data_IF_340305397545
#
_entry.id   IF_340305397545
#
_cell.length_a   1.000
_cell.length_b   1.000
_cell.length_c   1.000
_cell.angle_alpha   90.00
_cell.angle_beta   90.00
_cell.angle_gamma   90.00
#
_symmetry.space_group_name_H-M   'P 1'
#
loop_
_entity.id
_entity.type
_entity.pdbx_description
1 polymer ?
#
# COMPACT_ATOMS: atom_id res chain seq x y z
N UNK A 1 -60.01 53.95 31.19
CA UNK A 1 -59.63 52.34 29.90
C UNK A 1 -58.45 51.90 29.72
N UNK A 2 -58.06 51.31 30.57
CA UNK A 2 -56.59 50.52 30.40
C UNK A 2 -56.30 48.93 30.03
N UNK A 3 -56.14 48.96 28.47
CA UNK A 3 -56.09 47.58 28.29
C UNK A 3 -55.17 46.77 29.43
N UNK A 4 -55.21 45.76 30.27
CA UNK A 4 -54.33 44.76 30.35
C UNK A 4 -53.41 44.27 29.16
N UNK A 5 -52.43 44.64 29.54
CA UNK A 5 -51.53 43.82 27.88
C UNK A 5 -51.16 42.72 28.92
N UNK A 6 -51.98 41.61 28.55
CA UNK A 6 -51.03 40.18 29.24
C UNK A 6 -50.51 39.48 28.39
N UNK A 7 -48.79 39.71 28.73
CA UNK A 7 -47.94 39.04 27.97
C UNK A 7 -48.21 37.45 27.93
N UNK A 8 -47.76 37.40 26.93
CA UNK A 8 -48.05 36.37 26.08
C UNK A 8 -47.90 34.56 27.13
N UNK A 9 -49.11 33.67 26.78
CA UNK A 9 -48.75 32.60 27.75
C UNK A 9 -47.25 31.84 27.23
N UNK A 10 -46.34 31.38 28.33
CA UNK A 10 -44.89 31.04 27.55
C UNK A 10 -44.96 29.84 27.11
N UNK A 11 -46.34 29.05 27.69
CA UNK A 11 -46.15 27.33 27.34
C UNK A 11 -46.36 27.21 26.02
N UNK A 12 -47.54 27.98 25.91
CA UNK A 12 -48.28 28.37 24.25
C UNK A 12 -47.28 28.58 23.48
N UNK A 13 -46.28 29.64 23.64
CA UNK A 13 -44.95 30.16 22.54
C UNK A 13 -43.96 29.53 22.72
N UNK A 14 -43.69 27.84 23.87
CA UNK A 14 -42.74 26.84 23.69
C UNK A 14 -43.22 26.26 22.86
N UNK A 15 -44.44 25.57 22.84
CA UNK A 15 -44.88 24.58 22.03
C UNK A 15 -44.91 24.83 21.08
N UNK A 16 -45.34 26.26 20.27
CA UNK A 16 -45.17 26.88 18.98
C UNK A 16 -43.88 26.89 18.32
N UNK A 17 -42.79 27.06 19.30
CA UNK A 17 -41.81 27.24 19.18
C UNK A 17 -40.99 25.71 18.51
N UNK A 18 -41.62 25.05 19.46
CA UNK A 18 -41.21 23.46 18.95
C UNK A 18 -41.48 23.07 17.92
N UNK A 19 -42.86 23.17 17.37
CA UNK A 19 -43.50 23.38 16.29
C UNK A 19 -42.74 23.78 14.82
N UNK A 20 -42.59 25.15 15.85
CA UNK A 20 -41.53 25.51 14.48
C UNK A 20 -39.90 24.74 13.96
N UNK A 21 -39.45 24.90 15.22
CA UNK A 21 -38.06 23.90 15.18
C UNK A 21 -38.49 22.17 13.92
N UNK A 22 -39.63 21.66 14.51
CA UNK A 22 -39.86 20.52 13.67
C UNK A 22 -40.49 20.56 12.10
N UNK A 23 -40.97 21.64 11.89
CA UNK A 23 -41.32 22.15 10.73
C UNK A 23 -39.63 22.68 10.23
N UNK A 24 -38.86 23.11 10.48
CA UNK A 24 -37.73 23.75 10.04
C UNK A 24 -36.59 22.68 10.01
N UNK A 25 -36.85 21.71 10.52
CA UNK A 25 -36.02 20.41 10.41
C UNK A 25 -36.65 19.83 8.94
N UNK A 26 -38.14 19.64 9.04
CA UNK A 26 -39.03 19.26 7.56
C UNK A 26 -38.22 19.83 6.64
N UNK A 27 -38.73 21.02 6.59
CA UNK A 27 -38.25 21.77 5.11
C UNK A 27 -36.61 21.60 4.66
N UNK A 28 -36.15 21.50 5.90
CA UNK A 28 -34.26 21.63 5.63
C UNK A 28 -34.30 20.23 4.77
N UNK A 29 -34.73 19.39 5.70
CA UNK A 29 -34.26 18.12 4.89
C UNK A 29 -34.92 17.98 3.59
N UNK A 30 -36.30 18.82 3.52
CA UNK A 30 -36.69 18.43 2.09
C UNK A 30 -36.27 19.44 1.01
N UNK A 31 -35.40 20.81 1.87
CA UNK A 31 -34.38 21.79 1.07
C UNK A 31 -32.81 20.70 0.40
N UNK A 32 -32.91 20.29 1.11
CA UNK A 32 -31.10 19.29 1.30
C UNK A 32 -31.54 17.85 0.17
N UNK A 33 -32.86 18.00 0.29
CA UNK A 33 -33.09 16.41 -0.87
C UNK A 33 -33.26 17.16 -2.08
N UNK A 34 -34.26 18.07 -2.18
CA UNK A 34 -34.27 19.13 -3.52
C UNK A 34 -32.83 19.11 -4.29
N UNK A 35 -32.11 19.88 -3.06
CA UNK A 35 -30.71 20.38 -3.87
C UNK A 35 -29.70 19.21 -4.08
N UNK A 36 -30.20 17.86 -3.30
CA UNK A 36 -29.71 16.75 -4.02
C UNK A 36 -29.86 16.10 -5.16
N UNK A 37 -30.94 16.26 -5.91
CA UNK A 37 -32.00 16.34 -6.55
C UNK A 37 -31.09 17.20 -7.77
N UNK A 38 -31.12 18.18 -7.48
CA UNK A 38 -30.44 19.34 -8.43
C UNK A 38 -28.97 18.96 -9.25
N UNK A 39 -28.23 18.98 -8.15
CA UNK A 39 -27.26 18.17 -8.52
C UNK A 39 -26.83 17.39 -8.88
N UNK A 40 -27.88 16.17 -8.79
CA UNK A 40 -27.85 14.87 -9.67
C UNK A 40 -27.99 15.23 -10.84
N UNK A 41 -29.05 15.92 -11.18
CA UNK A 41 -29.61 16.17 -12.90
C UNK A 41 -28.57 17.62 -13.38
N UNK A 42 -27.53 18.38 -12.61
CA UNK A 42 -26.45 18.75 -12.80
C UNK A 42 -25.01 18.26 -13.56
N UNK A 43 -25.14 17.44 -12.75
CA UNK A 43 -24.16 16.36 -13.06
C UNK A 43 -24.16 15.09 -14.24
N UNK A 44 -25.49 15.00 -14.58
CA UNK A 44 -26.35 14.15 -16.47
C UNK A 44 -25.29 15.35 -16.89
N UNK A 45 -24.25 14.52 -17.45
CA UNK A 45 -23.46 15.03 -18.93
C UNK A 45 -22.17 15.60 -18.58
N UNK A 46 -22.01 16.04 -17.04
CA UNK A 46 -20.32 16.16 -16.59
C UNK A 46 -18.92 15.02 -16.96
N UNK A 47 -18.16 15.67 -17.07
CA UNK A 47 -17.19 14.35 -17.44
C UNK A 47 -16.38 13.79 -16.39
N UNK A 48 -17.37 13.03 -15.69
CA UNK A 48 -17.35 12.13 -15.05
C UNK A 48 -15.92 11.47 -15.34
N UNK A 49 -14.96 10.91 -16.11
CA UNK A 49 -14.14 10.10 -16.32
C UNK A 49 -12.85 10.97 -16.12
N UNK A 50 -12.88 12.44 -16.68
CA UNK A 50 -11.66 13.38 -16.92
C UNK A 50 -11.45 13.64 -14.96
N UNK A 51 -12.74 13.92 -14.26
CA UNK A 51 -12.77 14.41 -12.96
C UNK A 51 -12.15 12.90 -12.58
N UNK A 52 -12.72 12.21 -12.06
CA UNK A 52 -12.15 10.71 -11.49
C UNK A 52 -10.73 10.52 -11.47
N UNK A 53 -9.89 11.21 -12.97
CA UNK A 53 -8.66 11.15 -13.24
C UNK A 53 -7.85 11.99 -12.51
N UNK A 54 -7.99 13.50 -12.85
CA UNK A 54 -7.58 14.40 -11.69
C UNK A 54 -8.02 14.05 -10.25
N UNK A 55 -8.67 13.76 -9.67
CA UNK A 55 -8.64 13.45 -8.01
C UNK A 55 -8.67 12.05 -7.80
N UNK A 56 -8.00 11.22 -9.16
CA UNK A 56 -6.88 9.81 -8.93
C UNK A 56 -5.54 10.21 -8.49
N UNK A 57 -5.08 11.52 -9.57
CA UNK A 57 -3.76 12.18 -9.79
C UNK A 57 -3.14 12.71 -8.39
N UNK A 58 -4.63 13.41 -8.06
CA UNK A 58 -4.31 14.41 -7.06
C UNK A 58 -4.08 13.64 -5.44
N UNK A 59 -4.81 12.43 -5.33
CA UNK A 59 -4.50 11.09 -4.55
C UNK A 59 -3.25 11.01 -4.40
N UNK A 60 -3.21 9.99 -5.55
CA UNK A 60 -1.56 9.80 -5.69
C UNK A 60 -0.78 11.02 -5.28
N UNK A 61 -0.42 11.80 -5.47
CA UNK A 61 0.22 13.27 -5.25
C UNK A 61 0.62 13.70 -3.79
N UNK A 62 -0.63 13.67 -3.36
CA UNK A 62 -0.74 13.40 -1.90
C UNK A 62 -0.31 12.80 -0.95
N UNK A 63 -0.49 11.14 -1.44
CA UNK A 63 0.04 10.14 -1.21
C UNK A 63 1.47 10.26 -0.78
N UNK A 64 2.09 10.46 -1.82
CA UNK A 64 3.72 10.50 -2.33
C UNK A 64 4.33 11.73 -1.43
N UNK A 65 3.38 12.50 -1.40
CA UNK A 65 3.68 13.89 -0.60
C UNK A 65 3.96 13.31 1.05
N UNK A 66 2.79 12.72 1.79
CA UNK A 66 3.16 12.28 2.99
C UNK A 66 3.76 11.20 3.11
N UNK A 67 3.55 10.29 2.18
CA UNK A 67 5.16 9.50 2.31
C UNK A 67 6.73 9.87 2.34
N UNK A 68 6.72 11.16 1.77
CA UNK A 68 7.88 11.92 1.62
C UNK A 68 7.78 12.74 2.73
N UNK A 69 7.00 12.78 3.90
CA UNK A 69 7.47 13.51 4.73
C UNK A 69 7.34 12.72 6.06
N UNK A 70 6.43 12.12 5.75
CA UNK A 70 6.95 10.72 7.16
C UNK A 70 8.70 10.11 6.65
N UNK A 71 8.66 10.03 5.97
CA UNK A 71 10.28 9.25 5.49
C UNK A 71 10.94 10.92 6.00
N UNK A 72 10.75 12.18 5.49
CA UNK A 72 11.53 13.41 5.84
C UNK A 72 12.30 13.14 7.69
N UNK A 73 10.69 12.86 8.26
CA UNK A 73 10.61 12.86 9.87
C UNK A 73 11.40 11.45 10.17
N UNK A 74 11.17 11.07 9.74
CA UNK A 74 12.15 9.27 10.23
C UNK A 74 13.54 9.74 10.10
N UNK A 75 14.01 10.55 8.93
CA UNK A 75 15.44 10.71 8.71
C UNK A 75 15.98 11.91 9.61
N UNK A 76 14.60 12.92 10.18
CA UNK A 76 15.37 14.10 10.97
C UNK A 76 15.26 13.61 12.20
N UNK A 77 14.87 12.51 12.81
CA UNK A 77 14.93 11.73 13.63
C UNK A 77 16.28 10.60 14.22
N UNK A 78 16.42 10.40 12.96
CA UNK A 78 17.75 9.64 12.36
C UNK A 78 18.84 10.71 12.89
N UNK A 79 18.77 11.67 12.09
CA UNK A 79 19.57 12.79 12.19
C UNK A 79 20.11 13.38 13.53
N UNK A 80 18.91 13.37 14.57
CA UNK A 80 18.71 13.98 15.69
C UNK A 80 19.59 12.76 16.70
N UNK A 81 19.04 11.56 16.53
CA UNK A 81 19.99 10.73 17.29
C UNK A 81 21.50 10.82 16.36
N UNK A 82 21.87 10.24 16.12
CA UNK A 82 23.51 10.50 15.30
C UNK A 82 24.24 11.60 15.39
N UNK A 83 23.25 13.05 16.06
CA UNK A 83 23.58 13.94 16.09
C UNK A 83 23.96 13.75 18.26
N UNK A 84 23.33 13.42 18.93
CA UNK A 84 23.63 12.80 20.13
C UNK A 84 24.94 12.29 20.37
N UNK A 85 24.43 11.09 19.71
CA UNK A 85 26.10 10.36 19.10
C UNK A 85 27.16 10.88 19.04
N UNK A 86 27.13 11.92 18.10
CA UNK A 86 28.25 12.46 18.03
C UNK A 86 28.99 13.51 18.91
N UNK A 87 27.91 14.36 19.72
CA UNK A 87 28.31 14.82 21.24
C UNK A 87 28.29 14.21 21.66
N UNK A 88 28.03 12.57 22.28
CA UNK A 88 28.70 12.14 23.14
C UNK A 88 29.94 11.37 23.06
N UNK A 89 30.47 10.79 21.39
CA UNK A 89 31.61 10.87 21.26
C UNK A 89 32.56 12.34 21.25
N UNK A 90 32.30 12.93 20.90
CA UNK A 90 33.43 14.24 21.31
C UNK A 90 33.62 14.61 23.28
N UNK A 91 32.51 14.61 23.59
CA UNK A 91 32.52 14.28 25.34
C UNK A 91 33.67 13.21 25.44
N UNK A 92 33.41 11.61 24.97
CA UNK A 92 34.10 10.70 25.41
C UNK A 92 35.47 11.26 24.86
N UNK A 93 36.02 11.47 23.67
CA UNK A 93 37.19 12.20 23.08
C UNK A 93 38.16 13.27 24.00
N UNK A 94 36.81 14.24 24.03
CA UNK A 94 37.60 15.42 25.14
C UNK A 94 38.06 14.44 27.15
N UNK A 95 37.40 13.55 27.13
CA UNK A 95 37.26 13.03 28.45
C UNK A 95 38.88 12.71 28.43
N UNK A 96 39.05 11.32 27.22
CA UNK A 96 40.29 10.17 26.91
C UNK A 96 41.38 11.31 26.23
N UNK A 97 41.26 12.92 26.06
CA UNK A 97 41.97 13.38 25.89
C UNK A 97 42.64 14.38 27.06
N UNK A 98 41.99 14.53 28.11
CA UNK A 98 42.55 15.02 29.51
C UNK A 98 43.08 13.64 30.17
N UNK A 99 42.75 12.37 29.86
CA UNK A 99 43.70 11.34 30.29
C UNK A 99 44.56 11.81 29.46
N UNK A 100 45.90 12.15 29.74
CA UNK A 100 47.30 12.15 29.22
C UNK A 100 47.71 10.87 28.44
N UNK A 101 47.21 10.41 27.19
CA UNK A 101 48.72 9.52 26.52
C UNK A 101 50.05 9.71 26.79
N UNK A 102 50.93 9.43 28.13
CA UNK A 102 51.95 9.75 27.79
C UNK A 102 53.01 8.88 26.40
N UNK A 103 52.34 8.45 26.03
CA UNK A 103 53.10 7.06 24.77
C UNK A 103 53.09 8.03 23.30
N UNK A 104 52.04 8.77 22.84
CA UNK A 104 52.29 9.54 21.81
C UNK A 104 53.25 10.81 21.78
N UNK A 105 53.74 11.22 22.72
CA UNK A 105 55.18 12.04 23.03
C UNK A 105 56.35 11.79 22.56
N UNK A 106 56.58 10.31 22.22
CA UNK A 106 57.59 9.44 22.50
C UNK A 106 57.95 8.83 20.64
N UNK A 107 56.59 9.67 19.74
CA UNK A 107 56.78 9.26 18.21
C UNK A 107 56.91 9.64 17.38
N UNK A 108 56.76 11.25 17.70
CA UNK A 108 56.69 12.63 17.11
C UNK A 108 58.31 13.07 16.47
N UNK A 109 58.90 12.17 16.24
CA UNK A 109 60.46 12.18 15.35
C UNK A 109 60.50 11.71 13.61
N UNK A 110 60.55 12.44 13.21
CA UNK A 110 60.63 11.49 11.72
C UNK A 110 59.37 11.27 10.76
N UNK A 111 60.03 11.95 9.35
CA UNK A 111 58.91 11.52 8.28
C UNK A 111 57.90 11.98 7.28
N UNK A 112 57.87 12.71 6.68
CA UNK A 112 57.53 13.17 5.52
C UNK A 112 57.70 12.38 4.44
N UNK A 113 56.63 12.35 3.33
CA UNK A 113 56.04 12.56 2.17
C UNK A 113 54.69 11.80 1.81
N UNK A 114 53.91 12.22 1.32
CA UNK A 114 53.32 12.05 -0.15
C UNK A 114 52.76 10.34 -0.65
N UNK A 115 51.62 10.70 -1.31
CA UNK A 115 51.54 9.94 -2.70
C UNK A 115 50.37 10.48 -3.25
N UNK A 116 49.44 10.64 -4.28
CA UNK A 116 48.27 11.44 -4.27
C UNK A 116 47.87 10.20 -5.61
N UNK A 117 47.65 9.32 -5.85
CA UNK A 117 47.21 8.23 -7.29
C UNK A 117 46.23 8.93 -8.04
N UNK A 118 46.62 8.86 -9.44
CA UNK A 118 45.52 8.96 -10.24
C UNK A 118 44.71 8.12 -10.45
N UNK A 119 43.00 8.31 -10.73
CA UNK A 119 42.26 7.33 -11.42
C UNK A 119 41.81 7.83 -12.69
N UNK A 120 41.93 7.15 -13.62
CA UNK A 120 41.15 7.51 -14.75
C UNK A 120 39.77 6.39 -15.61
N UNK A 121 38.85 6.99 -15.77
CA UNK A 121 37.76 6.14 -16.35
C UNK A 121 37.97 5.47 -17.80
N UNK A 122 37.67 4.39 -18.22
CA UNK A 122 37.53 3.90 -18.92
C UNK A 122 36.35 3.90 -20.07
N UNK A 123 36.80 4.07 -21.63
CA UNK A 123 35.65 3.98 -22.34
C UNK A 123 35.10 2.98 -23.40
N UNK A 124 33.41 2.92 -23.44
CA UNK A 124 32.46 1.97 -23.75
C UNK A 124 31.28 2.42 -24.12
N UNK A 125 31.31 3.07 -25.44
CA UNK A 125 30.06 3.74 -26.33
C UNK A 125 30.20 3.88 -27.36
N UNK A 126 29.99 2.72 -28.54
CA UNK A 126 30.21 3.09 -29.55
C UNK A 126 29.46 1.85 -30.59
N UNK A 127 28.29 1.51 -30.89
CA UNK A 127 27.68 0.91 -31.76
C UNK A 127 26.65 1.30 -32.34
N UNK A 128 26.12 2.00 -33.59
CA UNK A 128 25.29 2.09 -34.21
C UNK A 128 25.12 1.95 -35.74
N UNK A 129 24.07 1.44 -35.77
CA UNK A 129 23.50 0.93 -36.90
C UNK A 129 23.17 2.06 -38.76
N UNK A 130 23.93 1.22 -39.76
CA UNK A 130 23.33 2.13 -40.87
C UNK A 130 23.25 0.85 -41.78
N UNK A 131 22.08 1.40 -42.71
CA UNK A 131 21.26 1.03 -44.01
C UNK A 131 20.06 2.15 -44.35
N UNK A 132 20.82 2.77 -45.67
CA UNK A 132 19.54 2.82 -46.47
C UNK A 132 19.65 1.78 -48.02
N UNK A 133 18.76 2.05 -49.05
CA UNK A 133 18.04 2.45 -50.00
C UNK A 133 17.84 2.15 -51.37
N UNK A 134 16.71 2.41 -52.03
CA UNK A 134 16.40 1.47 -52.95
C UNK A 134 16.70 1.94 -54.62
N UNK A 135 17.40 1.02 -55.60
CA UNK A 135 17.03 1.46 -56.58
C UNK A 135 16.24 1.51 -57.79
N UNK A 136 16.14 1.84 -58.69
CA UNK A 136 14.77 2.38 -59.53
C UNK A 136 14.73 1.63 -60.75
N UNK A 137 13.19 1.21 -60.70
CA UNK A 137 13.05 -0.02 -62.03
C UNK A 137 12.33 1.05 -62.96
N UNK A 138 12.10 0.36 -64.07
CA UNK A 138 12.16 0.66 -64.93
C UNK A 138 10.15 0.74 -65.53
N UNK A 139 9.98 1.67 -66.54
CA UNK A 139 8.76 2.11 -66.03
C UNK A 139 7.46 0.67 -66.62
N UNK A 140 8.27 0.10 -67.57
CA UNK A 140 7.32 -1.06 -68.16
C UNK A 140 6.47 -2.32 -66.95
N UNK A 141 7.89 -2.13 -65.96
CA UNK A 141 8.15 -3.87 -64.96
C UNK A 141 6.94 -2.77 -63.80
N UNK A 142 7.09 -1.32 -63.52
CA UNK A 142 5.86 -0.66 -62.99
C UNK A 142 4.61 -1.34 -63.45
N UNK A 143 4.33 -1.41 -64.28
CA UNK A 143 3.10 -0.92 -65.03
C UNK A 143 2.38 -2.23 -64.60
N UNK A 144 3.73 -3.43 -65.26
CA UNK A 144 2.82 -4.80 -65.03
C UNK A 144 2.70 -5.42 -63.70
N UNK A 145 3.58 -4.67 -62.65
CA UNK A 145 3.64 -5.17 -60.89
C UNK A 145 2.07 -4.40 -60.52
N UNK A 146 1.92 -2.87 -61.16
CA UNK A 146 0.40 -2.31 -61.21
C UNK A 146 -0.92 -3.26 -61.68
N UNK A 147 -0.69 -3.88 -62.81
CA UNK A 147 -1.84 -4.50 -63.30
C UNK A 147 -2.24 -5.62 -62.39
N UNK A 148 -0.73 -6.38 -62.22
CA UNK A 148 -0.50 -7.73 -61.32
C UNK A 148 -1.37 -7.37 -60.07
N UNK A 149 -1.37 -6.24 -59.28
CA UNK A 149 -1.52 -5.82 -58.13
C UNK A 149 -3.32 -5.43 -58.02
N UNK A 150 -3.44 -5.05 -59.24
CA UNK A 150 -4.73 -4.84 -59.26
C UNK A 150 -5.63 -5.40 -59.53
N UNK A 151 -5.38 -7.19 -60.46
CA UNK A 151 -6.18 -7.84 -60.48
C UNK A 151 -6.28 -8.91 -59.08
N UNK A 152 -4.66 -8.80 -58.61
CA UNK A 152 -4.91 -9.10 -56.95
C UNK A 152 -5.41 -8.35 -55.88
N UNK A 153 -6.09 -7.03 -56.12
CA UNK A 153 -7.40 -6.10 -55.42
C UNK A 153 -8.89 -6.57 -55.36
N UNK A 154 -9.11 -6.85 -56.89
CA UNK A 154 -10.59 -7.32 -57.33
C UNK A 154 -10.60 -8.74 -57.10
N UNK A 155 -9.77 -9.48 -57.27
CA UNK A 155 -10.22 -10.99 -56.59
C UNK A 155 -10.39 -11.17 -55.45
N UNK A 156 -9.87 -10.64 -53.97
CA UNK A 156 -10.72 -10.42 -52.97
C UNK A 156 -12.14 -10.11 -52.80
N UNK A 157 -12.76 -10.82 -51.67
CA UNK A 157 -14.07 -10.36 -51.76
C UNK A 157 -14.12 -9.36 -50.73
N UNK A 158 -15.00 -8.33 -50.99
CA UNK A 158 -14.93 -7.43 -50.47
C UNK A 158 -15.84 -7.27 -49.16
N UNK A 159 -15.43 -6.28 -48.03
CA UNK A 159 -15.58 -6.16 -46.60
C UNK A 159 -17.04 -6.20 -46.37
N UNK A 160 -17.97 -6.21 -47.28
CA UNK A 160 -19.24 -6.14 -46.55
C UNK A 160 -20.23 -7.96 -47.27
N UNK A 161 -19.17 -9.05 -47.76
CA UNK A 161 -19.27 -10.22 -48.40
C UNK A 161 -19.29 -11.25 -46.93
N UNK A 162 -18.28 -10.26 -45.74
CA UNK A 162 -18.04 -11.47 -45.04
C UNK A 162 -19.32 -11.61 -43.60
N UNK A 163 -20.15 -12.82 -44.37
CA UNK A 163 -21.23 -13.09 -43.05
C UNK A 163 -20.26 -14.44 -42.43
N UNK A 164 -20.45 -13.32 -40.73
CA UNK A 164 -19.68 -14.32 -39.57
C UNK A 164 -21.58 -14.69 -39.14
N UNK A 165 -21.38 -16.25 -39.10
CA UNK A 165 -22.03 -16.92 -38.56
C UNK A 165 -22.06 -16.75 -37.18
N UNK A 166 -22.85 -15.97 -36.09
CA UNK A 166 -22.68 -15.91 -34.74
C UNK A 166 -23.01 -16.92 -34.07
N UNK A 167 -22.76 -18.60 -34.73
CA UNK A 167 -22.67 -19.59 -33.77
C UNK A 167 -21.44 -19.62 -32.96
N UNK A 168 -21.23 -19.06 -32.09
CA UNK A 168 -20.21 -18.91 -30.99
C UNK A 168 -20.47 -19.77 -30.42
N UNK A 169 -19.72 -21.43 -29.94
CA UNK A 169 -19.74 -22.05 -29.39
C UNK A 169 -19.48 -21.21 -27.67
N UNK A 170 -20.45 -21.38 -26.80
CA UNK A 170 -19.81 -20.53 -25.69
C UNK A 170 -18.53 -21.32 -24.51
N UNK A 171 -17.44 -20.45 -24.55
CA UNK A 171 -16.34 -21.04 -24.20
C UNK A 171 -16.44 -21.23 -22.46
N UNK A 172 -16.92 -22.63 -22.30
CA UNK A 172 -16.52 -23.37 -21.40
C UNK A 172 -15.73 -22.77 -20.54
N UNK A 173 -14.37 -22.10 -21.21
CA UNK A 173 -13.66 -21.94 -19.93
C UNK A 173 -13.87 -20.83 -19.30
N UNK A 174 -14.72 -19.86 -19.61
CA UNK A 174 -15.28 -18.55 -18.67
C UNK A 174 -16.86 -19.04 -17.77
N UNK A 175 -17.29 -20.29 -17.63
CA UNK A 175 -18.41 -21.07 -17.03
C UNK A 175 -17.63 -21.68 -15.91
N UNK A 176 -16.19 -21.90 -16.11
CA UNK A 176 -15.64 -22.31 -14.64
C UNK A 176 -14.92 -21.02 -13.77
N UNK A 177 -14.74 -20.32 -14.13
CA UNK A 177 -14.66 -19.12 -13.50
C UNK A 177 -15.25 -18.86 -12.19
N UNK A 178 -15.19 -19.92 -11.71
CA UNK A 178 -15.35 -19.43 -9.69
C UNK A 178 -15.90 -17.86 -9.90
N UNK A 179 -17.16 -17.16 -9.76
CA UNK A 179 -17.14 -15.66 -9.82
C UNK A 179 -16.58 -15.11 -8.69
N UNK A 180 -15.37 -15.16 -8.65
CA UNK A 180 -14.56 -14.28 -7.83
C UNK A 180 -14.24 -12.98 -8.10
N UNK A 181 -15.05 -12.05 -8.47
CA UNK A 181 -15.19 -10.74 -8.88
C UNK A 181 -14.22 -9.98 -7.47
N UNK A 182 -13.23 -9.45 -7.46
CA UNK A 182 -12.51 -9.67 -6.32
C UNK A 182 -12.47 -7.41 -6.89
N UNK A 183 -13.45 -6.98 -7.03
CA UNK A 183 -13.95 -5.52 -6.87
C UNK A 183 -13.31 -4.56 -5.77
N UNK A 184 -12.88 -5.37 -4.37
CA UNK A 184 -12.53 -4.51 -3.67
C UNK A 184 -11.36 -4.87 -2.85
N UNK A 185 -10.12 -4.50 -2.44
CA UNK A 185 -9.03 -4.85 -2.11
C UNK A 185 -9.07 -6.14 -0.87
N UNK A 186 -10.39 -5.75 -0.13
CA UNK A 186 -10.42 -6.89 0.73
C UNK A 186 -10.95 -8.21 0.44
N UNK A 187 -11.87 -8.15 -0.85
CA UNK A 187 -12.10 -9.24 -1.57
C UNK A 187 -11.53 -10.16 -2.21
N UNK A 188 -10.29 -9.37 -2.66
CA UNK A 188 -8.74 -9.74 -3.05
C UNK A 188 -8.36 -10.44 -2.42
N UNK A 189 -8.18 -10.13 -0.95
CA UNK A 189 -7.66 -10.59 0.57
C UNK A 189 -8.15 -11.80 0.29
N UNK A 190 -9.56 -12.49 0.73
CA UNK A 190 -10.08 -12.81 1.16
C UNK A 190 -9.57 -14.34 0.18
N UNK A 191 -10.22 -13.94 -1.36
CA UNK A 191 -9.86 -14.87 -2.09
C UNK A 191 -8.57 -15.26 -2.68
N UNK A 192 -7.43 -14.29 -2.42
CA UNK A 192 -6.01 -14.85 -2.24
C UNK A 192 -5.88 -15.43 -0.92
N UNK A 193 -6.50 -15.54 -0.14
CA UNK A 193 -6.39 -16.12 1.36
C UNK A 193 -6.66 -17.49 1.00
N UNK A 194 -5.74 -18.50 0.30
CA UNK A 194 -6.26 -19.98 0.08
C UNK A 194 -5.72 -20.15 1.63
N UNK A 195 -6.89 -20.38 2.22
CA UNK A 195 -6.95 -21.69 3.35
C UNK A 195 -6.09 -21.73 4.23
N UNK A 196 -5.88 -20.27 4.85
CA UNK A 196 -5.35 -19.98 6.21
C UNK A 196 -5.79 -20.53 7.12
N UNK A 197 -6.56 -21.21 7.09
CA UNK A 197 -7.67 -21.75 7.76
C UNK A 197 -8.42 -23.41 7.94
N UNK A 198 -7.31 -23.83 6.96
CA UNK A 198 -6.56 -25.91 7.17
C UNK A 198 -5.71 -25.68 8.16
N UNK A 199 -6.35 -26.29 8.75
CA UNK A 199 -5.74 -26.61 10.43
C UNK A 199 -4.73 -27.50 10.69
N UNK A 200 -4.10 -28.05 9.18
CA UNK A 200 -3.05 -28.75 9.27
C UNK A 200 -1.95 -28.62 8.13
N UNK A 201 -1.52 -27.43 8.35
CA UNK A 201 -0.10 -27.18 7.66
C UNK A 201 1.47 -26.72 8.39
N UNK A 202 1.27 -26.07 9.32
CA UNK A 202 2.19 -25.24 9.37
C UNK A 202 2.15 -25.38 11.43
N UNK A 203 1.84 -25.94 12.01
CA UNK A 203 2.63 -26.13 13.55
C UNK A 203 3.61 -25.03 14.18
N UNK A 204 4.61 -24.88 13.17
CA UNK A 204 5.29 -23.48 13.57
C UNK A 204 5.14 -22.33 13.10
N UNK A 205 4.13 -22.33 12.50
CA UNK A 205 3.08 -20.35 12.06
C UNK A 205 1.57 -20.79 13.45
N UNK A 206 1.70 -21.60 14.07
CA UNK A 206 0.45 -21.91 15.10
C UNK A 206 1.19 -21.49 16.53
N UNK A 207 2.54 -22.14 16.40
CA UNK A 207 3.16 -22.16 17.64
C UNK A 207 3.73 -20.69 17.75
N UNK A 208 3.92 -19.89 16.59
CA UNK A 208 4.22 -18.21 16.78
C UNK A 208 3.21 -17.95 17.04
N UNK A 209 2.00 -17.79 17.07
CA UNK A 209 0.53 -16.62 16.71
C UNK A 209 0.38 -17.30 18.36
N UNK A 210 -0.16 -18.48 18.67
CA UNK A 210 -0.07 -18.84 19.73
C UNK A 210 0.96 -18.07 21.33
N UNK A 211 1.93 -18.53 20.90
CA UNK A 211 3.29 -17.92 21.79
C UNK A 211 2.82 -15.94 21.78
N UNK A 212 2.15 -16.10 21.34
CA UNK A 212 2.35 -14.16 21.31
C UNK A 212 0.87 -13.99 21.79
N UNK A 213 -0.46 -14.71 21.84
CA UNK A 213 -1.31 -14.96 22.06
C UNK A 213 -1.13 -14.90 24.49
N UNK A 214 -0.41 -15.95 24.01
CA UNK A 214 0.04 -16.37 25.37
C UNK A 214 1.21 -15.28 25.93
N UNK A 215 2.34 -14.78 25.58
CA UNK A 215 3.01 -13.53 25.93
C UNK A 215 1.93 -12.47 26.37
N UNK A 216 0.61 -11.89 25.48
CA UNK A 216 -0.09 -11.14 26.29
C UNK A 216 -0.82 -11.40 27.30
N UNK A 217 -1.14 -12.38 27.56
CA UNK A 217 -1.90 -12.73 28.73
C UNK A 217 -1.48 -12.64 30.00
N UNK A 218 0.02 -13.96 29.65
CA UNK A 218 0.39 -14.19 30.58
C UNK A 218 1.85 -12.93 31.09
N UNK A 219 2.00 -11.87 30.15
CA UNK A 219 2.74 -10.72 30.91
C UNK A 219 2.51 -10.19 32.13
N UNK A 220 1.60 -9.48 31.99
CA UNK A 220 1.22 -8.96 33.41
C UNK A 220 1.03 -10.30 34.44
N UNK A 221 0.79 -11.57 34.48
CA UNK A 221 0.82 -12.08 35.87
C UNK A 221 2.36 -12.07 36.26
N UNK A 222 3.30 -12.34 34.96
CA UNK A 222 4.64 -12.64 35.54
C UNK A 222 5.43 -11.69 35.68
N UNK A 223 4.75 -10.18 36.12
CA UNK A 223 5.33 -8.80 36.35
C UNK A 223 4.61 -8.47 37.56
N UNK A 224 3.35 -9.49 37.80
CA UNK A 224 3.18 -9.07 39.42
C UNK A 224 3.67 -10.23 40.19
N UNK A 225 4.35 -11.45 39.65
CA UNK A 225 4.86 -12.64 40.19
C UNK A 225 6.14 -12.15 40.87
N UNK A 226 6.60 -11.67 39.23
CA UNK A 226 8.38 -11.32 39.59
C UNK A 226 8.86 -9.37 39.17
N UNK A 227 8.19 -8.49 39.97
CA UNK A 227 8.20 -7.31 39.81
C UNK A 227 9.89 -6.96 39.77
N UNK A 228 10.53 -6.35 38.88
CA UNK A 228 12.17 -5.59 39.36
C UNK A 228 12.26 -6.81 38.21
N UNK A 229 12.32 -7.03 37.35
CA UNK A 229 13.08 -8.02 36.40
C UNK A 229 13.48 -7.23 35.15
N UNK A 230 14.13 -7.84 34.34
CA UNK A 230 14.26 -7.25 33.13
C UNK A 230 13.49 -7.60 32.26
N UNK A 231 13.51 -6.80 30.96
CA UNK A 231 11.67 -7.20 30.20
C UNK A 231 12.99 -8.25 29.51
N UNK A 232 14.05 -9.07 28.93
CA UNK A 232 14.59 -10.19 28.64
C UNK A 232 14.23 -11.28 29.48
N UNK A 233 14.38 -11.20 30.64
CA UNK A 233 14.29 -12.03 31.91
C UNK A 233 12.67 -12.43 32.07
N UNK A 234 12.10 -11.60 31.54
CA UNK A 234 10.63 -11.92 31.56
C UNK A 234 9.86 -12.97 30.49
N UNK A 235 10.43 -12.35 29.26
CA UNK A 235 10.64 -13.28 27.85
C UNK A 235 11.08 -14.58 28.42
N UNK A 236 11.89 -14.60 29.16
CA UNK A 236 13.21 -16.25 29.08
C UNK A 236 12.10 -17.32 30.14
N UNK A 237 11.19 -16.40 31.06
CA UNK A 237 10.24 -17.05 32.05
C UNK A 237 9.07 -17.70 31.24
N UNK A 238 8.38 -16.75 30.20
CA UNK A 238 7.39 -16.83 29.80
C UNK A 238 7.64 -18.12 28.60
N UNK A 239 8.64 -18.04 27.73
CA UNK A 239 9.23 -18.98 27.46
C UNK A 239 9.32 -20.47 27.95
N UNK A 240 9.81 -19.98 29.22
CA UNK A 240 9.92 -21.67 29.95
C UNK A 240 8.34 -21.93 30.40
N UNK A 241 7.55 -21.18 30.85
CA UNK A 241 6.05 -21.56 30.70
C UNK A 241 5.74 -22.27 29.91
N UNK A 242 5.93 -21.24 28.23
CA UNK A 242 5.03 -22.18 27.05
C UNK A 242 5.64 -23.53 26.59
N UNK A 243 6.80 -23.51 27.11
CA UNK A 243 7.33 -24.70 26.07
C UNK A 243 6.60 -26.29 27.38
N UNK A 244 6.14 -25.67 28.65
CA UNK A 244 5.24 -26.63 29.55
C UNK A 244 4.16 -26.12 29.21
N UNK A 245 3.38 -24.95 28.77
CA UNK A 245 2.17 -24.74 28.64
C UNK A 245 1.24 -26.13 27.79
N UNK A 246 -0.19 -26.34 27.94
CA UNK A 246 -0.94 -27.28 26.95
C UNK A 246 -1.30 -26.82 25.80
N UNK A 247 -1.12 -25.13 25.69
CA UNK A 247 -1.53 -24.50 24.30
C UNK A 247 -0.65 -24.32 23.74
N UNK A 248 0.80 -24.84 23.75
CA UNK A 248 1.85 -25.16 22.68
C UNK A 248 1.25 -25.79 21.85
N UNK A 249 1.06 -25.74 20.48
CA UNK A 249 0.72 -26.73 19.44
C UNK A 249 1.63 -27.69 19.66
N UNK A 250 2.91 -27.72 19.33
CA UNK A 250 3.98 -28.27 19.56
C UNK A 250 3.86 -29.24 20.39
N UNK A 251 3.07 -29.42 22.26
CA UNK A 251 2.53 -30.19 23.02
C UNK A 251 1.38 -31.03 22.33
N UNK A 252 0.55 -30.97 21.21
CA UNK A 252 -1.01 -31.21 20.80
C UNK A 252 -0.58 -32.49 19.98
N UNK A 253 -1.45 -33.55 20.26
CA UNK A 253 -0.95 -34.61 19.21
C UNK A 253 -0.91 -34.29 18.08
N UNK A 254 -0.30 -34.64 16.96
CA UNK A 254 -0.17 -33.91 15.44
C UNK A 254 -0.90 -35.45 14.48
N UNK A 255 -1.76 -35.02 13.67
CA UNK A 255 -1.73 -36.52 13.37
C UNK A 255 -0.66 -36.67 12.43
N UNK A 256 -0.70 -37.89 12.33
CA UNK A 256 0.28 -38.39 11.73
C UNK A 256 0.02 -38.46 10.01
N UNK A 257 1.04 -38.27 9.26
CA UNK A 257 0.96 -38.21 7.79
C UNK A 257 0.34 -39.23 7.18
N UNK A 258 0.56 -40.67 7.63
CA UNK A 258 -0.22 -41.64 7.31
C UNK A 258 -1.42 -41.89 8.02
N UNK A 259 -2.03 -40.88 8.70
CA UNK A 259 -3.54 -41.69 9.00
C UNK A 259 -4.29 -41.38 7.83
N UNK A 260 -4.62 -42.62 6.97
CA UNK A 260 -5.76 -42.78 6.32
C UNK A 260 -7.18 -42.75 7.08
N UNK A 261 -7.86 -41.92 6.60
CA UNK A 261 -9.16 -41.13 7.17
C UNK A 261 -10.04 -42.85 6.22
N UNK A 262 -10.65 -43.31 7.08
CA UNK A 262 -11.27 -44.93 6.79
C UNK A 262 -12.86 -43.75 6.46
#
# INVERSE_FOLDING_TARGET
MGKKQGGTNTKVEAAKAKKAVHKAAKDAQKAATNAANESADWAKGADTRAERKRVEDEQKRAEQEAKKAENQKLLALEEHALGEDKHAIRKQKKAVKEEAKPWEEALKTTAKKNNRGSRKPSGFAALAVKGGSSEKLTQIEREALKEAEAARMASKPGKKDIKFDNNFSANRNRDNAEQTDARNLDAALDLLSVNDQELGKHPERRAKAAYKAFEEDMMPQVKEDFPGLKLSQYKQKLSEMWRRSPDNPMNQEHLAYNAKTK
#
